data_IF_883343470433
#
_entry.id   IF_883343470433
#
_cell.length_a   1.000
_cell.length_b   1.000
_cell.length_c   1.000
_cell.angle_alpha   90.00
_cell.angle_beta   90.00
_cell.angle_gamma   90.00
#
_symmetry.space_group_name_H-M   'P 1'
#
loop_
_entity.id
_entity.type
_entity.pdbx_description
1 polymer ?
#
# COMPACT_ATOMS: atom_id res chain seq x y z
N UNK A 1 14.90 9.48 2.40
CA UNK A 1 14.23 10.06 4.25
C UNK A 1 13.14 9.28 4.65
N UNK A 2 12.74 8.81 5.45
CA UNK A 2 11.51 8.15 6.14
C UNK A 2 10.44 9.62 5.84
N UNK A 3 9.14 8.81 5.18
CA UNK A 3 8.03 9.62 5.08
C UNK A 3 7.58 9.99 6.67
N UNK A 4 7.65 11.74 6.46
CA UNK A 4 6.64 11.91 7.66
C UNK A 4 5.21 11.97 8.21
N UNK A 5 4.78 11.19 9.44
CA UNK A 5 3.33 11.11 9.80
C UNK A 5 3.32 11.06 11.03
N UNK A 6 2.26 11.98 11.00
CA UNK A 6 1.86 12.71 12.45
C UNK A 6 0.52 11.74 13.34
N UNK A 7 -0.03 11.05 12.26
CA UNK A 7 -1.01 10.18 12.63
C UNK A 7 -0.54 8.60 13.03
N UNK A 8 -0.86 7.81 13.99
CA UNK A 8 -1.04 6.78 14.51
C UNK A 8 -0.51 5.73 13.25
N UNK A 9 0.86 5.19 13.70
CA UNK A 9 1.45 4.44 12.02
C UNK A 9 0.15 3.29 11.80
N UNK A 10 -0.13 2.46 13.09
CA UNK A 10 -1.13 1.42 12.38
C UNK A 10 -2.29 1.15 12.06
N UNK A 11 -2.58 3.02 11.73
CA UNK A 11 -3.84 2.96 11.54
C UNK A 11 -3.56 3.61 10.13
N UNK A 12 -2.20 4.39 9.55
CA UNK A 12 -1.75 4.67 7.97
C UNK A 12 -1.39 2.92 7.34
N UNK A 13 -1.30 2.27 8.14
CA UNK A 13 -0.99 0.74 7.42
C UNK A 13 -2.41 0.18 7.53
N UNK A 14 -3.59 0.16 8.29
CA UNK A 14 -5.00 -0.27 7.97
C UNK A 14 -5.15 0.53 6.76
N UNK A 15 -5.17 1.73 6.54
CA UNK A 15 -6.00 2.79 5.56
C UNK A 15 -5.11 2.12 4.53
N UNK A 16 -3.46 1.99 3.91
CA UNK A 16 -3.04 1.56 3.04
C UNK A 16 -3.20 0.31 2.76
N UNK A 17 -3.54 -1.03 3.70
CA UNK A 17 -3.93 -2.84 3.23
C UNK A 17 -5.44 -2.12 2.79
N UNK A 18 -6.10 -1.12 3.40
CA UNK A 18 -7.15 -1.38 2.66
C UNK A 18 -7.42 -0.86 1.00
N UNK A 19 -6.82 0.20 1.25
CA UNK A 19 -6.33 1.13 -0.81
C UNK A 19 -5.54 0.08 -1.25
N UNK A 20 -4.82 -0.80 -1.07
CA UNK A 20 -4.43 -2.15 -1.76
C UNK A 20 -5.14 -3.07 -1.84
N UNK A 21 -5.87 -3.35 -1.01
CA UNK A 21 -6.96 -4.35 -1.18
C UNK A 21 -8.25 -4.03 -2.40
N UNK A 22 -8.01 -2.53 -3.04
CA UNK A 22 -8.91 -2.35 -4.02
C UNK A 22 -8.32 -2.35 -5.08
N UNK A 23 -6.85 -2.55 -5.44
CA UNK A 23 -6.08 -2.41 -6.60
C UNK A 23 -5.93 -4.61 -7.07
N UNK A 24 -6.17 -4.20 -8.50
CA UNK A 24 -5.72 -6.14 -9.07
C UNK A 24 -4.57 -6.20 -8.97
N UNK A 25 -4.30 -7.75 -8.51
CA UNK A 25 -2.87 -7.84 -8.59
C UNK A 25 -2.18 -7.46 -7.25
N UNK A 26 -2.52 -6.50 -5.98
CA UNK A 26 -1.55 -6.30 -5.49
C UNK A 26 -0.68 -7.55 -4.60
N UNK A 27 -1.00 -8.86 -4.66
CA UNK A 27 -0.72 -9.85 -3.74
C UNK A 27 0.87 -10.34 -5.08
N UNK A 28 0.78 -9.92 -6.36
CA UNK A 28 2.01 -9.73 -7.34
C UNK A 28 3.00 -9.49 -6.54
N UNK A 29 2.98 -8.30 -5.98
CA UNK A 29 4.30 -7.27 -5.20
C UNK A 29 4.84 -8.00 -4.56
N UNK A 30 4.20 -8.95 -3.75
CA UNK A 30 5.12 -9.89 -2.18
C UNK A 30 5.43 -11.00 -3.15
N UNK A 31 5.50 -11.39 -4.36
CA UNK A 31 5.92 -12.49 -5.37
C UNK A 31 4.69 -13.83 -5.29
N UNK A 32 3.68 -13.55 -4.85
CA UNK A 32 2.06 -14.52 -5.15
C UNK A 32 1.94 -14.45 -6.33
N UNK A 33 1.21 -15.67 -6.38
CA UNK A 33 0.39 -15.78 -7.61
C UNK A 33 -1.25 -15.98 -6.84
N UNK A 34 -2.23 -15.87 -7.69
CA UNK A 34 -3.77 -16.11 -7.64
C UNK A 34 -3.63 -17.19 -6.66
N UNK A 35 -3.09 -18.28 -6.60
CA UNK A 35 -3.46 -19.52 -6.62
C UNK A 35 -2.38 -19.67 -4.58
N UNK A 36 -1.95 -19.10 -5.02
CA UNK A 36 -0.77 -18.84 -3.58
C UNK A 36 -1.95 -17.98 -2.66
N UNK A 37 -1.76 -17.03 -3.11
CA UNK A 37 -2.75 -16.16 -2.31
C UNK A 37 -4.06 -16.63 -1.81
N UNK A 38 -4.93 -17.34 -2.63
CA UNK A 38 -6.08 -17.92 -2.45
C UNK A 38 -5.97 -19.16 -1.22
N UNK A 39 -4.63 -19.41 -1.12
CA UNK A 39 -4.62 -20.66 -0.08
C UNK A 39 -4.77 -19.97 1.23
N UNK A 40 -3.91 -18.15 1.38
CA UNK A 40 -4.00 -18.08 3.16
C UNK A 40 -5.24 -17.67 3.08
N UNK A 41 -5.35 -17.94 4.26
CA UNK A 41 -6.65 -17.42 5.37
C UNK A 41 -6.26 -15.62 5.37
N UNK A 42 -7.82 -15.44 5.74
CA UNK A 42 -7.88 -13.80 5.57
C UNK A 42 -6.75 -12.97 6.71
N UNK A 43 -6.57 -13.74 7.68
CA UNK A 43 -5.18 -13.37 8.99
C UNK A 43 -4.30 -13.44 8.31
N UNK A 44 -3.80 -14.43 7.80
CA UNK A 44 -2.96 -14.64 6.92
C UNK A 44 -2.16 -14.04 5.43
N UNK A 45 -3.00 -13.55 4.90
CA UNK A 45 -3.43 -12.29 3.78
C UNK A 45 -3.21 -11.14 4.59
N UNK A 46 -3.71 -10.29 5.66
CA UNK A 46 -3.65 -9.79 6.14
C UNK A 46 -2.55 -9.23 7.06
N UNK A 47 -1.64 -10.17 7.58
CA UNK A 47 -0.22 -10.02 8.22
C UNK A 47 0.60 -9.45 6.76
N UNK A 48 0.75 -10.27 6.02
CA UNK A 48 1.26 -10.09 4.60
C UNK A 48 1.03 -8.98 4.29
N UNK A 49 -0.18 -8.22 3.66
CA UNK A 49 -0.02 -6.95 3.43
C UNK A 49 -0.08 -5.79 4.29
N UNK A 50 -0.10 -6.42 5.56
CA UNK A 50 0.86 -5.26 7.05
C UNK A 50 1.99 -5.41 6.78
N UNK A 51 3.07 -6.28 6.28
CA UNK A 51 4.55 -6.16 6.28
C UNK A 51 4.69 -5.30 4.99
N UNK A 52 3.76 -5.76 3.90
CA UNK A 52 3.93 -5.13 2.55
C UNK A 52 3.66 -3.35 2.57
N UNK A 53 2.58 -3.04 3.67
CA UNK A 53 2.13 -1.54 3.60
C UNK A 53 3.73 -0.85 4.37
N UNK A 54 3.91 -1.22 5.31
CA UNK A 54 5.83 -1.25 6.06
C UNK A 54 6.76 -0.81 5.30
N UNK A 55 6.82 -1.86 4.23
CA UNK A 55 7.86 -2.04 3.02
C UNK A 55 7.91 -0.70 1.94
N UNK A 56 6.28 -0.41 1.43
CA UNK A 56 5.90 0.20 0.23
C UNK A 56 6.36 2.05 1.57
N UNK A 57 5.33 2.15 2.44
CA UNK A 57 6.02 3.69 3.33
C UNK A 57 7.86 3.72 3.59
N UNK A 58 8.37 2.66 3.42
CA UNK A 58 9.49 2.72 3.55
C UNK A 58 10.30 2.97 2.34
N UNK A 59 9.85 2.35 1.41
CA UNK A 59 10.32 2.59 -0.51
C UNK A 59 10.04 3.88 -0.14
N UNK A 60 8.57 4.18 -0.21
CA UNK A 60 8.16 6.07 -0.01
C UNK A 60 8.98 6.95 0.21
N UNK A 61 9.77 6.74 1.21
CA UNK A 61 11.04 7.95 1.90
C UNK A 61 11.89 7.86 0.79
N UNK A 62 12.10 6.92 -0.38
CA UNK A 62 13.30 7.11 -1.07
C UNK A 62 12.77 6.94 -2.52
N UNK A 63 11.71 6.69 -2.75
CA UNK A 63 10.92 7.04 -4.35
C UNK A 63 9.55 7.30 -3.89
N UNK A 64 9.29 8.31 -4.42
CA UNK A 64 7.76 8.50 -4.41
C UNK A 64 6.49 8.18 -4.85
N UNK A 65 6.94 7.01 -5.57
CA UNK A 65 5.98 6.31 -6.55
C UNK A 65 6.39 4.70 -6.44
N UNK A 66 5.53 4.12 -6.01
CA UNK A 66 6.19 2.36 -6.44
C UNK A 66 4.64 1.90 -7.14
N UNK A 67 5.33 1.26 -7.99
CA UNK A 67 4.40 0.11 -9.01
C UNK A 67 3.52 -0.92 -8.51
N UNK A 68 2.28 -1.09 -8.22
CA UNK A 68 1.55 -2.05 -7.38
C UNK A 68 0.89 -2.70 -8.32
N UNK A 69 0.69 -4.50 -8.61
CA UNK A 69 -0.01 -5.12 -9.82
C UNK A 69 -0.17 -4.49 -10.90
N UNK A 70 -1.38 -3.75 -10.78
CA UNK A 70 -2.03 -2.93 -12.29
C UNK A 70 -2.25 -1.76 -11.40
N UNK A 71 -1.63 -1.01 -10.33
CA UNK A 71 -1.86 0.22 -9.82
C UNK A 71 -0.57 0.57 -9.56
N UNK A 72 -0.92 2.23 -8.91
CA UNK A 72 0.41 2.73 -8.78
C UNK A 72 0.00 3.41 -7.29
N UNK A 73 1.21 3.26 -6.28
CA UNK A 73 0.97 3.99 -4.64
C UNK A 73 2.29 5.45 -5.18
N UNK A 74 1.20 6.67 -4.99
CA UNK A 74 1.86 7.52 -4.89
C UNK A 74 2.29 8.35 -3.52
N UNK A 75 3.45 8.67 -3.12
CA UNK A 75 3.95 9.35 -1.86
C UNK A 75 3.54 11.17 -2.62
N UNK A 76 2.78 12.18 -1.53
CA UNK A 76 3.11 13.40 -2.12
C UNK A 76 3.20 14.18 -0.54
N UNK A 77 4.46 14.17 -0.44
CA UNK A 77 5.45 15.03 0.30
C UNK A 77 4.75 16.64 1.05
N UNK A 78 4.58 17.17 0.01
CA UNK A 78 3.70 18.26 0.28
C UNK A 78 2.28 18.25 1.24
N UNK A 79 1.74 17.48 0.84
CA UNK A 79 0.24 17.20 1.07
C UNK A 79 0.12 16.21 2.43
N UNK A 80 1.43 15.76 2.55
CA UNK A 80 1.26 14.27 3.46
C UNK A 80 0.40 13.16 3.49
N UNK A 81 0.03 12.98 2.24
CA UNK A 81 -0.55 11.71 1.89
C UNK A 81 -0.21 10.74 0.62
N UNK A 82 -0.84 9.63 0.82
CA UNK A 82 -0.49 8.63 -0.02
C UNK A 82 -1.61 8.70 -0.93
N UNK A 83 -1.53 8.54 -2.41
CA UNK A 83 -2.21 8.30 -3.11
C UNK A 83 -2.38 6.83 -4.01
N UNK A 84 -3.75 6.34 -3.99
CA UNK A 84 -3.47 4.77 -4.55
C UNK A 84 -4.06 5.06 -5.81
N UNK A 85 -3.85 4.72 -7.03
CA UNK A 85 -4.43 4.34 -8.11
C UNK A 85 -4.28 3.45 -8.93
N UNK A 86 -5.58 2.92 -9.33
CA UNK A 86 -6.15 1.89 -10.46
C UNK A 86 -5.99 2.35 -11.63
N UNK A 87 -4.77 2.13 -12.39
CA UNK A 87 -4.39 2.09 -13.66
C UNK A 87 -4.45 4.16 -13.49
N UNK A 88 -4.87 4.60 -14.48
CA UNK A 88 -5.83 5.92 -14.25
C UNK A 88 -6.10 6.59 -13.23
N UNK A 89 -7.13 5.82 -12.36
CA UNK A 89 -7.89 6.52 -11.82
C UNK A 89 -7.57 6.05 -10.09
N UNK A 90 -7.59 7.70 -9.53
CA UNK A 90 -7.09 7.23 -7.51
C UNK A 90 -8.58 6.91 -7.60
N UNK A 91 -7.90 5.53 -6.53
CA UNK A 91 -9.34 4.56 -6.21
C UNK A 91 -8.92 4.72 -4.52
N UNK A 92 -7.73 5.35 -3.85
CA UNK A 92 -7.72 5.98 -2.79
C UNK A 92 -6.86 6.93 -1.95
N UNK A 93 -7.53 7.64 -1.22
CA UNK A 93 -6.01 8.77 -0.69
C UNK A 93 -5.96 8.33 0.99
N UNK A 94 -4.98 8.22 0.81
CA UNK A 94 -4.56 7.49 2.70
C UNK A 94 -3.91 8.85 3.32
N UNK A 95 -4.55 9.96 4.39
CA UNK A 95 -3.98 11.29 4.80
C UNK A 95 -3.19 10.78 6.00
N UNK A 96 -1.57 11.07 6.21
CA UNK A 96 -0.86 11.06 7.17
C UNK A 96 -0.65 12.05 8.11
N UNK A 97 -1.47 12.86 8.21
CA UNK A 97 -1.54 14.17 8.89
C UNK A 97 -2.33 14.03 10.52
#
# INVERSE_FOLDING_TARGET
MAVRYKRQYSLIIQDLVEALKHLEGYYRLIGFDDKGWNRLDEEQQYECLKTMSHDIIYGLGTEPIIEVGNGKVQYESQLAQIRVFDGDNCVHVVRLN
#
